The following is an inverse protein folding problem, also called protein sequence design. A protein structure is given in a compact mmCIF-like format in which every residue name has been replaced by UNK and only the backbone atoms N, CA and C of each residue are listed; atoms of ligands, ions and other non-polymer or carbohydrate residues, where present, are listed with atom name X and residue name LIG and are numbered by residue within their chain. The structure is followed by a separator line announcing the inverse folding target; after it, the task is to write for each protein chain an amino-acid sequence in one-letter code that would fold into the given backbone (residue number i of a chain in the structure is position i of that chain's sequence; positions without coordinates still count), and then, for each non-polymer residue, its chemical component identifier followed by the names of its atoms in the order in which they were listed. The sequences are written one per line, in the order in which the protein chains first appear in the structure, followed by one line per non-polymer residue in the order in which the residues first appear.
data_IF_319124178976
#
_entry.id   IF_319124178976
#
_cell.length_a   1.000
_cell.length_b   1.000
_cell.length_c   1.000
_cell.angle_alpha   90.00
_cell.angle_beta   90.00
_cell.angle_gamma   90.00
#
_symmetry.space_group_name_H-M   'P 1'
#
loop_
_entity.id
_entity.type
_entity.pdbx_description
1 polymer ?
#
# COMPACT_ATOMS: atom_id res chain seq x y z
N UNK A 1 -5.33 9.62 5.51
CA UNK A 1 -5.32 8.34 5.48
C UNK A 1 -4.93 7.47 6.62
N UNK A 2 -5.33 6.40 7.34
CA UNK A 2 -5.00 5.81 8.64
C UNK A 2 -3.62 6.14 8.98
N UNK A 3 -2.99 5.26 7.99
CA UNK A 3 -1.45 5.05 8.56
C UNK A 3 -0.49 6.74 9.04
N UNK A 4 -1.33 7.79 8.47
CA UNK A 4 -0.27 9.10 9.05
C UNK A 4 -1.06 9.21 10.21
N UNK A 5 -2.07 8.89 10.62
CA UNK A 5 -2.50 9.10 12.12
C UNK A 5 -2.00 8.39 12.92
N UNK A 6 -2.03 6.96 12.61
CA UNK A 6 -1.60 5.93 13.35
C UNK A 6 -0.11 6.34 13.80
N UNK A 7 0.69 6.62 12.54
CA UNK A 7 2.29 7.71 12.83
C UNK A 7 2.49 8.47 13.51
N UNK A 8 1.37 9.17 13.52
CA UNK A 8 1.25 10.47 14.76
C UNK A 8 0.96 10.06 16.05
N UNK A 9 0.24 8.97 15.70
CA UNK A 9 -0.11 8.58 17.50
C UNK A 9 1.02 8.37 18.70
N UNK A 10 2.15 8.01 17.61
CA UNK A 10 3.22 7.36 18.21
C UNK A 10 3.21 6.01 18.95
N UNK A 11 3.55 6.12 20.00
CA UNK A 11 3.31 5.11 21.68
C UNK A 11 2.44 5.06 22.23
N UNK A 12 0.92 5.95 21.78
CA UNK A 12 0.27 6.02 22.23
C UNK A 12 -0.65 5.07 21.22
N UNK A 13 -0.45 4.08 20.18
CA UNK A 13 -1.15 3.60 19.70
C UNK A 13 -1.09 1.92 19.85
N UNK A 14 -2.67 1.58 20.79
CA UNK A 14 -2.56 0.60 21.06
C UNK A 14 -3.11 -0.63 19.61
N UNK A 15 -2.82 -0.94 18.73
CA UNK A 15 -3.16 -1.61 17.81
C UNK A 15 -4.89 -1.63 17.44
N UNK A 16 -5.63 -0.21 18.12
CA UNK A 16 -7.14 0.27 17.82
C UNK A 16 -7.07 1.49 17.72
N UNK A 17 -7.31 2.09 16.27
CA UNK A 17 -7.84 3.45 15.86
C UNK A 17 -9.46 3.95 16.08
N UNK A 18 -9.50 4.57 16.85
CA UNK A 18 -10.99 5.46 17.22
C UNK A 18 -11.15 6.13 16.38
N UNK A 19 -12.97 6.98 16.07
CA UNK A 19 -13.11 8.21 15.99
C UNK A 19 -12.78 9.50 16.71
N UNK A 20 -12.13 9.21 17.83
CA UNK A 20 -11.28 10.23 18.15
C UNK A 20 -10.25 10.73 17.41
N UNK A 21 -9.38 9.77 17.90
CA UNK A 21 -7.94 9.49 17.13
C UNK A 21 -7.98 10.48 15.79
N UNK A 22 -8.57 9.91 15.18
CA UNK A 22 -9.28 11.02 13.62
C UNK A 22 -9.70 12.30 13.63
N UNK A 23 -10.14 13.01 14.71
CA UNK A 23 -10.21 14.18 15.20
C UNK A 23 -9.16 15.13 16.07
N UNK A 24 -8.39 14.49 16.07
CA UNK A 24 -7.10 14.53 17.14
C UNK A 24 -6.06 15.41 16.25
N UNK A 25 -5.76 17.00 16.61
CA UNK A 25 -4.81 17.06 15.59
C UNK A 25 -3.43 17.22 15.80
N UNK A 26 -2.72 16.42 15.19
CA UNK A 26 -1.18 16.11 15.29
C UNK A 26 -0.41 16.49 13.24
N UNK A 27 0.54 16.87 13.58
CA UNK A 27 1.14 16.97 12.05
C UNK A 27 0.93 16.01 10.96
N UNK A 28 0.34 14.49 11.65
CA UNK A 28 0.55 14.17 10.37
C UNK A 28 -1.16 13.64 10.63
N UNK A 29 -1.69 14.22 10.96
CA UNK A 29 -3.17 13.43 10.46
C UNK A 29 -3.91 14.25 9.48
N UNK A 30 -3.91 13.90 8.28
CA UNK A 30 -4.28 14.21 7.04
C UNK A 30 -6.02 14.31 6.84
N UNK A 31 -6.38 13.55 7.89
CA UNK A 31 -7.76 13.85 7.99
C UNK A 31 -8.38 15.03 8.46
N UNK A 32 -7.01 16.11 8.91
CA UNK A 32 -7.12 17.34 9.73
C UNK A 32 -6.03 18.30 9.11
N UNK A 33 -5.51 17.84 8.45
CA UNK A 33 -4.86 19.03 7.56
C UNK A 33 -4.67 18.56 6.34
N UNK A 34 -4.41 19.54 5.43
CA UNK A 34 -4.39 19.35 3.84
C UNK A 34 -3.14 19.04 3.53
N UNK A 35 -2.79 18.33 2.32
CA UNK A 35 -1.33 18.42 1.81
C UNK A 35 -0.52 17.01 2.36
N UNK A 36 0.42 16.85 2.05
CA UNK A 36 1.32 15.69 2.82
C UNK A 36 1.70 15.96 4.71
N UNK A 37 2.07 14.96 5.22
CA UNK A 37 2.64 15.03 6.26
C UNK A 37 4.05 15.60 6.11
N UNK A 38 4.39 16.07 6.93
CA UNK A 38 5.98 17.14 7.02
C UNK A 38 7.53 16.04 6.72
N UNK A 39 7.03 14.43 7.12
CA UNK A 39 8.26 13.55 6.60
C UNK A 39 7.48 12.17 6.53
N UNK A 40 7.76 11.26 5.79
CA UNK A 40 7.74 10.10 5.16
C UNK A 40 7.14 8.78 6.95
N UNK A 41 6.14 8.54 6.93
CA UNK A 41 5.56 7.57 7.95
C UNK A 41 6.38 5.83 7.98
N UNK A 42 7.02 5.77 6.75
CA UNK A 42 7.98 4.39 6.50
C UNK A 42 8.38 4.27 5.61
N UNK A 43 9.50 3.08 5.86
CA UNK A 43 10.19 3.01 4.57
C UNK A 43 9.48 1.95 3.60
N UNK A 44 9.73 2.81 2.11
CA UNK A 44 9.17 2.53 1.51
C UNK A 44 10.29 1.74 -0.01
N UNK A 45 8.83 0.31 -0.94
CA UNK A 45 10.17 -0.58 -1.83
C UNK A 45 9.75 0.32 -2.96
N UNK A 46 10.90 -0.51 -3.72
CA UNK A 46 10.89 -0.04 -5.06
C UNK A 46 9.50 0.35 -5.86
N UNK A 47 8.57 -0.21 -5.85
CA UNK A 47 7.48 -0.38 -6.11
C UNK A 47 6.80 0.96 -6.00
N UNK A 48 6.50 1.39 -4.72
CA UNK A 48 5.82 2.55 -4.22
C UNK A 48 6.76 3.40 -4.70
N UNK A 49 7.98 3.82 -4.68
CA UNK A 49 8.53 4.96 -5.03
C UNK A 49 8.39 5.12 -6.90
N UNK A 50 8.26 3.85 -7.45
CA UNK A 50 8.49 3.89 -9.16
C UNK A 50 6.68 4.43 -9.17
N UNK A 51 5.80 4.06 -8.48
CA UNK A 51 4.22 4.44 -8.14
C UNK A 51 4.27 5.92 -7.70
N UNK A 52 4.90 6.64 -7.39
CA UNK A 52 4.89 7.98 -6.65
C UNK A 52 5.31 8.77 -7.87
N UNK A 53 6.16 8.32 -8.45
CA UNK A 53 7.36 9.15 -9.57
C UNK A 53 6.48 8.91 -10.71
N UNK A 54 5.32 7.69 -11.28
CA UNK A 54 4.68 7.78 -12.18
C UNK A 54 3.42 7.05 -12.31
N UNK A 55 2.30 8.24 -11.62
CA UNK A 55 1.12 7.43 -11.64
C UNK A 55 0.62 7.26 -13.01
N UNK A 56 -0.76 6.26 -12.89
CA UNK A 56 -1.59 6.29 -13.86
C UNK A 56 -1.92 7.45 -13.94
N UNK A 57 -2.71 7.85 -15.28
CA UNK A 57 -3.39 9.24 -15.55
C UNK A 57 -4.65 8.79 -15.48
N UNK A 58 -5.67 9.84 -14.47
CA UNK A 58 -6.72 9.68 -14.34
C UNK A 58 -7.29 10.65 -13.16
N UNK A 59 -8.96 10.30 -13.04
CA UNK A 59 -9.29 11.33 -12.05
C UNK A 59 -10.05 11.05 -11.04
N UNK A 60 -9.48 9.56 -10.17
CA UNK A 60 -9.57 8.96 -9.55
C UNK A 60 -9.52 9.65 -8.39
N UNK A 61 -10.59 10.01 -7.33
CA UNK A 61 -10.50 10.96 -6.23
C UNK A 61 -10.57 9.73 -4.91
N UNK A 62 -11.24 8.98 -5.18
CA UNK A 62 -11.82 7.65 -3.78
C UNK A 62 -11.41 6.23 -3.91
N UNK A 63 -11.20 5.40 -3.20
CA UNK A 63 -11.03 3.94 -3.38
C UNK A 63 -11.32 3.75 -2.15
N UNK A 64 -11.93 2.09 -2.07
CA UNK A 64 -12.39 1.08 -1.62
C UNK A 64 -12.30 -0.30 -1.66
N UNK A 65 -11.47 -0.64 -0.70
CA UNK A 65 -10.96 -1.58 -0.55
C UNK A 65 -12.18 -2.99 -0.79
N UNK A 66 -12.18 -4.34 -1.94
CA UNK A 66 -13.54 -5.23 -2.25
C UNK A 66 -13.45 -6.31 -1.05
N UNK A 67 -12.20 -6.36 -0.05
CA UNK A 67 -12.24 -7.44 0.83
C UNK A 67 -11.21 -8.90 0.54
N UNK A 68 -10.94 -8.62 -1.15
CA UNK A 68 -10.42 -9.83 -1.70
C UNK A 68 -8.78 -9.40 -1.72
N UNK A 69 -8.52 -8.54 -1.62
CA UNK A 69 -7.01 -8.16 -1.80
C UNK A 69 -7.07 -7.03 -2.97
N UNK A 70 -8.21 -6.54 -3.59
CA UNK A 70 -8.43 -5.43 -4.78
C UNK A 70 -8.97 -4.53 -4.37
N UNK A 71 -9.25 -3.30 -5.08
CA UNK A 71 -9.65 -2.38 -4.51
C UNK A 71 -10.70 -1.85 -6.17
N UNK A 72 -11.86 -0.94 -5.57
CA UNK A 72 -12.53 -0.15 -6.70
C UNK A 72 -12.21 1.22 -6.43
N UNK A 73 -12.02 2.22 -7.40
CA UNK A 73 -11.46 3.31 -8.13
C UNK A 73 -12.58 4.80 -8.43
N UNK A 74 -13.13 5.87 -7.57
CA UNK A 74 -14.12 6.42 -7.90
C UNK A 74 -13.74 7.64 -8.25
N UNK A 75 -14.19 8.81 -9.53
CA UNK A 75 -13.65 9.95 -9.71
C UNK A 75 -14.66 11.08 -8.82
N UNK A 76 -16.25 10.52 -8.34
CA UNK A 76 -17.03 11.27 -7.63
C UNK A 76 -17.59 10.61 -6.17
N UNK A 77 -17.74 11.42 -5.38
CA UNK A 77 -18.19 10.82 -4.17
C UNK A 77 -19.51 10.02 -4.33
N UNK A 78 -20.53 10.02 -4.76
CA UNK A 78 -21.38 9.29 -4.79
C UNK A 78 -21.38 7.65 -5.71
N UNK A 79 -20.51 8.04 -6.34
CA UNK A 79 -20.10 6.69 -6.63
C UNK A 79 -18.97 5.89 -6.04
N UNK A 80 -18.10 6.32 -4.94
CA UNK A 80 -17.52 5.87 -4.22
C UNK A 80 -18.65 5.26 -2.79
N UNK A 81 -19.70 5.89 -2.62
CA UNK A 81 -20.37 5.55 -1.33
C UNK A 81 -21.56 4.70 -1.70
N UNK A 82 -21.40 4.37 -3.01
CA UNK A 82 -22.27 3.22 -3.82
C UNK A 82 -21.53 1.78 -3.66
N UNK A 83 -20.11 2.04 -3.85
CA UNK A 83 -19.50 1.08 -4.09
C UNK A 83 -19.29 0.37 -2.62
N UNK A 84 -19.33 1.65 -1.30
CA UNK A 84 -18.81 1.37 0.31
C UNK A 84 -20.16 0.72 0.69
N UNK A 85 -21.21 0.98 0.14
CA UNK A 85 -22.82 -0.03 0.63
C UNK A 85 -22.43 -1.21 0.00
N UNK A 86 -21.45 -1.84 -1.17
CA UNK A 86 -21.62 -2.90 -1.86
C UNK A 86 -20.41 -3.60 -1.39
N UNK A 87 -19.66 -3.33 -0.57
CA UNK A 87 -18.30 -4.08 -0.43
C UNK A 87 -18.24 -3.87 1.25
N UNK A 88 -18.46 -2.99 1.64
CA UNK A 88 -17.95 -2.98 3.03
C UNK A 88 -19.17 -3.20 4.12
N UNK A 89 -20.71 -2.71 3.39
CA UNK A 89 -21.68 -2.31 4.53
C UNK A 89 -22.53 -3.83 4.44
N UNK A 90 -22.44 -4.44 3.11
CA UNK A 90 -22.97 -6.16 3.14
C UNK A 90 -21.77 -6.93 3.62
N UNK A 91 -21.28 -7.00 4.95
CA UNK A 91 -20.28 -7.76 5.01
C UNK A 91 -20.19 -8.80 5.24
N UNK A 92 -19.61 -9.74 3.78
CA UNK A 92 -19.61 -10.87 3.64
C UNK A 92 -18.66 -11.21 5.24
N UNK A 93 -19.27 -12.87 5.38
CA UNK A 93 -18.30 -13.37 6.60
C UNK A 93 -16.40 -13.66 5.90
N UNK A 94 -15.88 -13.42 4.93
CA UNK A 94 -14.71 -13.63 4.43
C UNK A 94 -13.97 -12.32 4.25
N UNK A 95 -14.69 -11.14 4.52
CA UNK A 95 -14.32 -9.25 4.33
C UNK A 95 -13.37 -9.46 4.66
N UNK A 96 -11.77 -8.93 4.16
CA UNK A 96 -10.47 -8.38 4.81
C UNK A 96 -10.23 -7.18 4.59
N UNK A 97 -9.91 -6.31 5.13
CA UNK A 97 -9.61 -4.84 4.61
C UNK A 97 -8.16 -5.15 4.53
N UNK A 98 -7.84 -5.76 4.77
CA UNK A 98 -5.82 -6.14 4.41
C UNK A 98 -5.94 -7.62 3.65
N UNK A 99 -5.23 -7.68 2.64
CA UNK A 99 -4.97 -8.92 1.69
C UNK A 99 -4.23 -9.99 2.71
N UNK A 100 -4.88 -11.14 2.11
CA UNK A 100 -4.28 -12.05 2.88
C UNK A 100 -2.32 -12.26 2.84
N UNK A 101 -2.18 -12.41 3.95
CA UNK A 101 -0.31 -12.66 4.13
C UNK A 101 0.03 -14.08 2.85
N UNK A 102 0.39 -13.25 1.62
CA UNK A 102 0.74 -14.11 0.56
C UNK A 102 1.65 -15.38 1.03
N UNK A 103 1.32 -17.02 1.27
CA UNK A 103 2.29 -17.91 0.91
C UNK A 103 3.26 -17.66 0.01
N UNK A 104 4.46 -17.52 0.40
CA UNK A 104 5.78 -17.22 -0.42
C UNK A 104 5.87 -18.72 -1.32
N UNK A 105 5.30 -18.67 -2.43
CA UNK A 105 5.34 -19.72 -3.24
C UNK A 105 7.08 -19.26 -4.21
N UNK A 106 8.50 -20.60 -3.14
CA UNK A 106 9.44 -20.56 -3.41
C UNK A 106 9.47 -20.40 -5.36
N UNK A 107 10.58 -19.71 -5.77
CA UNK A 107 11.21 -19.18 -6.74
C UNK A 107 12.14 -20.51 -6.80
N UNK A 108 11.99 -21.27 -7.67
CA UNK A 108 13.52 -22.16 -7.80
C UNK A 108 14.84 -21.90 -8.33
N UNK A 109 15.87 -21.70 -8.08
CA UNK A 109 16.82 -20.77 -8.36
C UNK A 109 17.46 -21.46 -9.83
N UNK A 110 17.01 -19.97 -10.58
CA UNK A 110 17.85 -19.71 -11.84
C UNK A 110 19.17 -20.65 -11.80
N UNK A 111 19.77 -21.41 -12.68
CA UNK A 111 20.81 -21.42 -12.68
C UNK A 111 21.56 -20.58 -14.22
N UNK A 112 22.77 -19.45 -13.62
CA UNK A 112 23.42 -18.90 -14.72
C UNK A 112 24.90 -19.26 -14.04
N UNK A 113 25.74 -19.70 -15.03
CA UNK A 113 26.79 -19.25 -15.02
C UNK A 113 27.46 -20.58 -15.95
N UNK A 114 27.56 -20.62 -16.99
CA UNK A 114 28.71 -21.16 -18.44
C UNK A 114 28.70 -20.43 -19.56
N UNK A 115 30.09 -19.34 -19.12
CA UNK A 115 30.68 -19.13 -20.41
C UNK A 115 32.19 -18.07 -20.03
N UNK A 116 33.08 -18.88 -20.27
CA UNK A 116 34.35 -18.05 -20.78
C UNK A 116 35.20 -17.83 -19.68
N UNK A 117 36.45 -18.77 -20.03
CA UNK A 117 37.63 -18.64 -20.07
C UNK A 117 38.21 -19.65 -21.01
N UNK A 118 38.45 -19.36 -22.34
CA UNK A 118 39.68 -20.05 -22.74
C UNK A 118 40.63 -19.13 -23.62
N UNK A 119 41.64 -18.88 -23.32
CA UNK A 119 42.96 -18.20 -23.89
C UNK A 119 43.99 -18.52 -23.51
N UNK A 120 44.63 -19.46 -24.38
CA UNK A 120 45.74 -19.48 -24.91
C UNK A 120 47.47 -19.65 -23.51
N UNK A 121 48.04 -20.72 -23.77
CA UNK A 121 49.50 -19.99 -23.92
C UNK A 121 50.48 -21.59 -24.10
N UNK A 122 50.32 -22.30 -25.15
CA UNK A 122 51.47 -22.42 -26.02
C UNK A 122 53.01 -22.15 -25.64
N UNK A 123 53.39 -23.43 -25.54
CA UNK A 123 55.04 -23.93 -25.79
C UNK A 123 56.35 -23.88 -24.90
N UNK A 124 56.35 -25.10 -24.36
CA UNK A 124 58.05 -25.73 -24.54
C UNK A 124 57.81 -26.78 -23.27
#
# INVERSE_FOLDING_TARGET
TDPTVIYGLGDRYSGKLTRAHLRESTPYNTYMNAGLPPTPISMVGREAIHAALNPVEGNSLYFVARGDGTHVFSDDLDAHNNAVKEFQLKRRSDYRSSPAPATTAETPPTQAEQAGTQEARASQ
#
